data_IF_010381484719
#
_entry.id   IF_010381484719
#
_cell.length_a   1.000
_cell.length_b   1.000
_cell.length_c   1.000
_cell.angle_alpha   90.00
_cell.angle_beta   90.00
_cell.angle_gamma   90.00
#
_symmetry.space_group_name_H-M   'P 1'
#
loop_
_entity.id
_entity.type
_entity.pdbx_description
1 polymer ?
#
# COMPACT_ATOMS: atom_id res chain seq x y z
N UNK A 1 -2.59 3.81 44.11
CA UNK A 1 -1.94 2.74 43.57
C UNK A 1 -1.88 3.51 42.17
N UNK A 2 -0.76 2.70 42.09
CA UNK A 2 0.51 3.47 40.58
C UNK A 2 0.45 2.13 39.48
N UNK A 3 -0.71 2.03 39.09
CA UNK A 3 0.04 0.71 37.60
C UNK A 3 1.11 1.56 36.77
N UNK A 4 2.53 0.57 37.10
CA UNK A 4 3.72 0.55 36.32
C UNK A 4 3.13 -0.12 35.10
N UNK A 5 2.28 0.58 33.92
CA UNK A 5 2.33 -0.25 32.77
C UNK A 5 4.19 -0.58 31.93
N UNK A 6 4.25 -1.48 32.56
CA UNK A 6 6.16 -2.22 31.98
C UNK A 6 5.76 -1.91 31.12
N UNK A 7 7.34 -1.50 30.09
CA UNK A 7 7.80 -1.45 29.29
C UNK A 7 7.45 -2.73 28.44
N UNK A 8 6.50 -3.05 27.69
CA UNK A 8 5.98 -3.97 26.44
C UNK A 8 6.92 -3.52 25.80
N UNK A 9 8.08 -4.26 25.70
CA UNK A 9 9.17 -4.33 24.21
C UNK A 9 8.02 -3.42 22.81
N UNK A 10 7.96 -1.88 22.14
CA UNK A 10 7.81 -1.75 21.11
C UNK A 10 7.87 -2.30 20.09
N UNK A 11 7.59 -3.53 19.87
CA UNK A 11 8.75 -4.17 18.68
C UNK A 11 7.61 -4.02 17.62
N UNK A 12 8.75 -3.26 16.39
CA UNK A 12 8.16 -2.77 15.60
C UNK A 12 7.30 -3.79 15.00
N UNK A 13 5.52 -3.27 14.72
CA UNK A 13 4.70 -4.21 14.28
C UNK A 13 5.01 -3.77 12.36
N UNK A 14 5.50 -4.89 11.73
CA UNK A 14 5.06 -4.35 10.38
C UNK A 14 3.99 -4.76 9.80
N UNK A 15 3.71 -4.28 8.96
CA UNK A 15 2.20 -4.04 8.08
C UNK A 15 2.58 -4.37 6.67
N UNK A 16 1.99 -5.42 6.31
CA UNK A 16 2.08 -5.27 4.58
C UNK A 16 0.82 -4.57 4.02
N UNK A 17 0.77 -3.95 2.88
CA UNK A 17 0.18 -3.22 2.51
C UNK A 17 0.30 -3.32 0.74
N UNK A 18 -1.14 -3.83 -0.20
CA UNK A 18 -1.59 -3.83 -1.54
C UNK A 18 -1.88 -2.51 -2.35
N UNK A 19 -0.74 -2.16 -2.54
CA UNK A 19 -1.46 -0.49 -3.22
C UNK A 19 -2.10 -0.60 -4.72
N UNK A 20 -2.65 -0.64 -5.11
CA UNK A 20 -3.11 -0.82 -6.60
C UNK A 20 -3.27 0.62 -7.49
N UNK A 21 -3.03 0.58 -8.32
CA UNK A 21 -3.14 1.69 -9.67
C UNK A 21 -4.19 0.93 -10.77
N UNK A 22 -5.16 1.60 -10.67
CA UNK A 22 -5.40 1.59 -12.16
C UNK A 22 -5.63 2.43 -13.10
N UNK A 23 -4.91 2.28 -14.34
CA UNK A 23 -5.09 3.22 -15.80
C UNK A 23 -6.36 2.97 -16.55
N UNK A 24 -6.95 3.93 -16.69
CA UNK A 24 -7.99 3.75 -17.76
C UNK A 24 -7.86 3.89 -19.25
N UNK A 25 -8.62 2.59 -19.94
CA UNK A 25 -7.80 2.42 -21.27
C UNK A 25 -7.62 3.54 -22.41
N UNK A 26 -6.87 3.14 -23.22
CA UNK A 26 -6.05 3.70 -24.49
C UNK A 26 -4.24 3.39 -24.34
N UNK A 27 -3.82 4.17 -25.45
CA UNK A 27 -2.64 4.08 -25.98
C UNK A 27 -1.79 4.27 -24.20
N UNK A 28 -0.84 3.68 -23.58
CA UNK A 28 -0.41 4.56 -22.28
C UNK A 28 1.29 4.29 -22.66
N UNK A 29 1.41 5.74 -22.56
CA UNK A 29 3.08 5.97 -22.94
C UNK A 29 4.49 4.91 -22.48
N UNK A 30 5.30 4.67 -23.54
CA UNK A 30 6.14 3.33 -23.71
C UNK A 30 6.76 3.35 -22.05
N UNK A 31 7.35 4.40 -21.77
CA UNK A 31 7.98 4.85 -20.54
C UNK A 31 7.04 4.52 -19.09
N UNK A 32 5.85 5.10 -18.93
CA UNK A 32 4.68 4.32 -17.99
C UNK A 32 4.82 2.97 -18.00
N UNK A 33 4.64 2.26 -18.97
CA UNK A 33 4.51 0.52 -19.13
C UNK A 33 6.04 0.49 -18.94
N UNK A 34 7.12 0.54 -19.32
CA UNK A 34 8.21 0.40 -18.62
C UNK A 34 8.08 0.68 -17.27
N UNK A 35 7.63 1.59 -16.45
CA UNK A 35 7.93 2.56 -15.10
C UNK A 35 7.04 0.21 -14.24
N UNK A 36 5.91 0.48 -15.04
CA UNK A 36 5.31 -0.26 -14.08
C UNK A 36 5.64 -1.81 -13.97
N UNK A 37 6.15 -2.44 -15.69
CA UNK A 37 6.47 -3.65 -15.59
C UNK A 37 7.94 -4.05 -14.44
N UNK A 38 8.99 -2.80 -14.25
CA UNK A 38 9.88 -2.78 -13.73
C UNK A 38 9.61 -2.85 -11.61
N UNK A 39 8.26 -1.73 -11.39
CA UNK A 39 8.62 -1.48 -10.44
C UNK A 39 6.69 -2.13 -9.88
N UNK A 40 6.09 -2.90 -10.06
CA UNK A 40 4.77 -3.62 -9.89
C UNK A 40 5.17 -5.03 -9.20
N UNK A 41 4.54 -5.30 -8.49
CA UNK A 41 5.02 -6.43 -8.22
C UNK A 41 4.04 -7.19 -8.99
N UNK A 42 2.96 -6.91 -9.57
CA UNK A 42 2.30 -7.52 -10.38
C UNK A 42 1.50 -6.32 -11.24
N UNK A 43 1.08 -6.69 -12.37
CA UNK A 43 0.76 -6.26 -13.81
C UNK A 43 -0.30 -6.73 -14.57
N UNK A 44 -1.06 -6.22 -15.01
CA UNK A 44 -2.52 -6.80 -15.91
C UNK A 44 -2.68 -5.85 -16.51
N UNK A 45 -2.38 -6.32 -18.26
CA UNK A 45 -3.15 -5.34 -19.32
C UNK A 45 -4.55 -6.35 -20.02
N UNK A 46 -5.41 -5.25 -19.90
CA UNK A 46 -6.63 -5.55 -20.61
C UNK A 46 -6.69 -5.19 -21.69
N UNK A 47 -7.48 -6.39 -22.69
CA UNK A 47 -7.52 -6.04 -24.05
C UNK A 47 -8.29 -4.65 -24.34
N UNK A 48 -8.73 -3.51 -23.63
CA UNK A 48 -9.37 -2.46 -23.68
C UNK A 48 -8.21 -1.39 -23.53
N UNK A 49 -7.11 -1.92 -23.15
CA UNK A 49 -5.81 -0.99 -22.90
C UNK A 49 -5.40 -0.88 -21.68
N UNK A 50 -6.74 -1.01 -20.50
CA UNK A 50 -6.70 -0.66 -19.10
C UNK A 50 -5.67 -1.47 -18.48
N UNK A 51 -4.68 -0.69 -17.54
CA UNK A 51 -3.84 -1.61 -17.07
C UNK A 51 -4.22 -1.49 -15.05
N UNK A 52 -4.04 -2.86 -15.00
CA UNK A 52 -3.78 -2.83 -13.66
C UNK A 52 -2.37 -2.94 -12.62
N UNK A 53 -1.64 -2.62 -12.43
CA UNK A 53 -0.75 -2.57 -11.40
C UNK A 53 -0.73 -2.53 -9.93
N UNK A 54 0.20 -3.82 -9.32
CA UNK A 54 0.06 -3.85 -7.69
C UNK A 54 1.72 -3.82 -7.54
N UNK A 55 1.30 -2.99 -6.05
CA UNK A 55 2.41 -2.83 -5.19
C UNK A 55 2.53 -3.08 -3.88
N UNK A 56 3.03 -4.40 -3.41
CA UNK A 56 3.31 -5.01 -1.68
C UNK A 56 4.18 -3.94 -1.47
N UNK A 57 4.10 -3.76 -0.49
CA UNK A 57 5.12 -2.50 0.18
C UNK A 57 4.56 -2.81 1.94
N UNK A 58 5.85 -3.19 2.52
CA UNK A 58 6.19 -3.13 4.12
C UNK A 58 6.08 -1.66 4.50
N UNK A 59 5.77 -1.41 5.36
CA UNK A 59 5.26 0.05 6.02
C UNK A 59 5.28 -0.66 7.62
N UNK A 60 5.97 -0.29 8.64
CA UNK A 60 5.92 -0.37 10.58
C UNK A 60 4.39 0.66 10.51
N UNK A 61 3.94 -0.19 11.17
CA UNK A 61 2.37 0.19 11.92
C UNK A 61 2.53 2.02 12.29
N UNK A 62 3.83 2.20 13.49
CA UNK A 62 4.23 2.68 14.22
C UNK A 62 3.24 4.69 12.91
N UNK A 63 4.53 4.40 11.90
CA UNK A 63 5.08 5.40 11.18
C UNK A 63 3.79 5.62 9.55
N UNK A 64 2.82 4.32 9.99
CA UNK A 64 2.35 4.26 8.68
C UNK A 64 1.32 5.32 8.36
N UNK A 65 0.79 5.96 9.10
CA UNK A 65 -0.70 7.57 9.07
C UNK A 65 0.50 8.71 8.59
N UNK A 66 2.13 8.31 8.69
CA UNK A 66 2.81 9.74 8.20
C UNK A 66 3.61 9.03 7.22
N UNK A 67 3.94 8.05 6.33
CA UNK A 67 4.32 7.95 5.52
C UNK A 67 3.78 6.94 4.27
N UNK A 68 2.41 6.41 4.51
CA UNK A 68 1.49 6.31 3.49
C UNK A 68 1.30 7.15 2.66
N UNK A 69 1.04 8.15 3.07
CA UNK A 69 0.45 9.39 2.20
C UNK A 69 1.41 9.94 1.71
N UNK A 70 2.80 10.71 2.30
CA UNK A 70 3.95 10.67 0.98
C UNK A 70 4.16 9.42 0.42
N UNK A 71 4.40 7.73 0.46
CA UNK A 71 4.81 7.37 -0.42
C UNK A 71 3.23 7.31 -2.02
N UNK A 72 2.28 7.45 -1.64
CA UNK A 72 1.14 7.53 -2.01
C UNK A 72 1.05 8.76 -3.57
N UNK A 73 1.60 9.93 -2.69
CA UNK A 73 1.84 11.13 -3.28
C UNK A 73 2.74 11.02 -4.23
N UNK A 74 4.18 10.57 -3.76
CA UNK A 74 5.06 10.31 -4.68
C UNK A 74 4.87 9.36 -5.93
N UNK A 75 4.01 8.11 -5.74
CA UNK A 75 3.73 7.06 -6.50
C UNK A 75 2.86 8.26 -7.93
N UNK A 76 1.97 8.22 -7.27
CA UNK A 76 0.65 9.72 -8.26
C UNK A 76 2.16 10.47 -8.86
N UNK A 77 2.18 11.14 -8.36
CA UNK A 77 3.59 12.60 -8.80
C UNK A 77 4.09 11.96 -10.48
N UNK A 78 4.68 10.15 -9.75
CA UNK A 78 5.80 9.66 -10.70
C UNK A 78 4.66 9.16 -11.80
N UNK A 79 3.50 8.81 -11.67
CA UNK A 79 2.62 7.83 -12.87
C UNK A 79 2.12 9.17 -13.67
N UNK A 80 2.20 10.44 -12.72
CA UNK A 80 0.97 11.60 -13.85
C UNK A 80 2.57 12.24 -14.67
N UNK A 81 3.68 12.20 -14.14
CA UNK A 81 4.96 12.47 -15.29
C UNK A 81 5.43 11.60 -16.09
N UNK A 82 5.34 10.57 -15.87
CA UNK A 82 5.31 9.57 -17.07
C UNK A 82 4.03 9.34 -18.13
N UNK A 83 3.09 10.44 -17.44
CA UNK A 83 1.82 10.25 -18.84
C UNK A 83 0.35 9.52 -18.80
N UNK A 84 0.48 9.14 -17.13
CA UNK A 84 -1.09 8.49 -16.74
C UNK A 84 -1.98 9.72 -16.92
N UNK A 85 -2.78 9.85 -17.60
CA UNK A 85 -4.07 10.81 -17.79
C UNK A 85 -5.20 10.70 -16.74
N UNK A 86 -5.62 8.97 -17.19
CA UNK A 86 -6.59 8.96 -16.31
C UNK A 86 -6.64 7.46 -15.43
N UNK A 87 -6.80 7.44 -14.02
CA UNK A 87 -6.74 6.33 -13.23
C UNK A 87 -7.03 6.79 -12.17
N UNK A 88 -7.06 5.42 -11.10
CA UNK A 88 -7.14 5.38 -9.88
C UNK A 88 -6.32 5.01 -9.13
N UNK A 89 -5.63 5.34 -7.98
CA UNK A 89 -4.87 4.63 -6.57
C UNK A 89 -5.82 4.27 -5.63
N UNK A 90 -5.52 3.13 -5.07
CA UNK A 90 -6.26 2.51 -4.14
C UNK A 90 -5.20 1.60 -2.96
N UNK A 91 -5.64 1.51 -2.19
CA UNK A 91 -4.60 1.19 -0.95
C UNK A 91 -4.93 0.26 -0.02
N UNK A 92 -4.79 -1.32 0.26
CA UNK A 92 -5.71 -1.81 1.51
C UNK A 92 -4.56 -2.81 2.03
N UNK A 93 -5.02 -3.59 2.91
CA UNK A 93 -3.59 -4.31 4.10
C UNK A 93 -3.58 -5.75 2.95
N UNK A 94 -2.43 -6.12 2.72
CA UNK A 94 -2.18 -7.01 2.17
C UNK A 94 -2.52 -8.57 2.96
N UNK A 95 -3.55 -8.83 3.27
CA UNK A 95 -3.62 -9.85 4.68
C UNK A 95 -3.45 -11.53 4.08
N UNK A 96 -3.51 -11.10 2.92
CA UNK A 96 -3.01 -12.76 2.57
C UNK A 96 -1.35 -13.21 2.82
N UNK A 97 -0.49 -11.84 2.89
CA UNK A 97 0.57 -12.27 3.06
C UNK A 97 1.38 -12.22 4.51
N UNK A 98 0.57 -11.90 5.34
CA UNK A 98 0.44 -11.72 6.89
C UNK A 98 0.67 -12.56 7.72
N UNK A 99 1.07 -13.77 7.30
CA UNK A 99 0.94 -14.98 8.60
C UNK A 99 1.73 -14.90 9.79
N UNK A 100 2.32 -13.80 10.04
CA UNK A 100 3.41 -13.12 10.79
C UNK A 100 2.88 -12.50 11.80
N UNK A 101 1.66 -12.03 12.10
CA UNK A 101 0.84 -10.84 12.84
C UNK A 101 1.19 -11.85 13.95
N UNK A 102 0.25 -13.20 14.45
CA UNK A 102 -0.03 -13.64 15.31
C UNK A 102 0.77 -14.34 16.10
N UNK A 103 2.65 -14.86 15.43
CA UNK A 103 3.21 -14.56 16.64
C UNK A 103 3.75 -13.57 17.11
N UNK A 104 3.07 -11.85 17.54
CA UNK A 104 3.66 -10.64 17.88
C UNK A 104 3.04 -9.85 18.88
N UNK A 105 1.28 -10.91 19.13
CA UNK A 105 0.77 -10.64 20.17
C UNK A 105 -0.54 -9.04 19.04
N UNK A 106 -0.01 -8.81 18.21
CA UNK A 106 -0.84 -7.51 17.50
C UNK A 106 -2.36 -8.53 16.78
N UNK A 107 -3.15 -8.31 17.59
CA UNK A 107 -4.00 -9.59 16.90
C UNK A 107 -4.56 -8.76 15.75
N UNK A 108 -4.96 -9.81 14.66
CA UNK A 108 -5.62 -9.26 13.58
C UNK A 108 -6.42 -8.13 13.92
N UNK A 109 -7.65 -8.31 14.48
CA UNK A 109 -8.46 -7.37 14.82
C UNK A 109 -7.90 -5.80 14.49
N UNK A 110 -6.94 -5.67 15.29
CA UNK A 110 -6.37 -4.66 16.12
C UNK A 110 -5.62 -3.79 15.50
N UNK A 111 -4.93 -4.50 14.09
CA UNK A 111 -4.41 -3.89 13.03
C UNK A 111 -5.43 -3.70 11.58
N UNK A 112 -6.70 -4.48 11.73
CA UNK A 112 -7.71 -3.60 10.64
C UNK A 112 -8.15 -2.88 11.29
N UNK A 113 -8.72 -2.75 12.49
CA UNK A 113 -9.06 -0.95 13.61
C UNK A 113 -8.06 -0.15 13.05
N UNK A 114 -6.95 -0.17 12.99
CA UNK A 114 -5.90 1.16 12.94
C UNK A 114 -5.95 1.24 10.88
N UNK A 115 -5.76 0.43 10.55
CA UNK A 115 -5.79 0.35 9.24
C UNK A 115 -7.66 1.07 8.66
N UNK A 116 -8.68 0.82 9.20
CA UNK A 116 -9.19 1.47 8.94
C UNK A 116 -9.96 2.69 8.86
N UNK A 117 -9.29 3.10 10.39
CA UNK A 117 -9.45 4.60 10.45
C UNK A 117 -8.28 5.21 10.10
N UNK A 118 -6.90 4.90 8.82
CA UNK A 118 -6.63 5.40 8.48
C UNK A 118 -7.46 5.91 6.92
N UNK A 119 -8.40 4.53 6.11
CA UNK A 119 -9.32 4.85 5.27
C UNK A 119 -10.32 5.71 5.39
N UNK A 120 -10.80 6.32 6.79
CA UNK A 120 -11.76 7.33 6.54
C UNK A 120 -11.21 8.43 6.99
N UNK A 121 -10.41 8.57 7.22
CA UNK A 121 -9.24 9.82 7.29
C UNK A 121 -8.71 11.03 5.88
#
# INVERSE_FOLDING_TARGET
MRVWLTNFFAREVPCTLEISVTLEGGEHPPQLVDFLRKRADRLWTNPDGSMLAIFIREFRLESLQERLPWFLRALELRLLRLGACHGTLAWRPAFAYDWSLEGRGCSRERALEQLLRLQRN
#
